data_IF_905382431554
#
_entry.id   IF_905382431554
#
_cell.length_a   1.000
_cell.length_b   1.000
_cell.length_c   1.000
_cell.angle_alpha   90.00
_cell.angle_beta   90.00
_cell.angle_gamma   90.00
#
_symmetry.space_group_name_H-M   'P 1'
#
loop_
_entity.id
_entity.type
_entity.pdbx_description
1 polymer ?
#
# COMPACT_ATOMS: atom_id res chain seq x y z
N UNK A 1 -4.54 6.18 18.14
CA UNK A 1 -5.35 7.11 16.58
C UNK A 1 -6.42 5.97 16.73
N UNK A 2 -7.62 6.52 16.59
CA UNK A 2 -8.91 5.81 16.69
C UNK A 2 -8.80 4.65 15.05
N UNK A 3 -9.00 3.35 15.58
CA UNK A 3 -9.12 2.20 14.57
C UNK A 3 -10.73 2.36 14.09
N UNK A 4 -10.59 3.16 12.65
CA UNK A 4 -11.58 3.07 11.65
C UNK A 4 -11.49 1.49 11.01
N UNK A 5 -12.16 0.84 11.00
CA UNK A 5 -12.11 -0.48 10.32
C UNK A 5 -13.12 0.09 8.74
N UNK A 6 -11.91 0.27 7.71
CA UNK A 6 -12.52 0.28 6.25
C UNK A 6 -13.27 -1.12 6.37
N UNK A 7 -14.25 -0.96 5.53
CA UNK A 7 -15.18 -2.37 5.73
C UNK A 7 -15.15 -2.29 3.98
N UNK A 8 -14.99 -3.63 3.52
CA UNK A 8 -15.38 -4.12 2.09
C UNK A 8 -16.50 -4.01 2.26
N UNK A 9 -17.62 -3.30 1.53
CA UNK A 9 -18.66 -3.65 1.16
C UNK A 9 -19.19 -4.12 -0.22
N UNK A 10 -18.35 -4.45 -1.00
CA UNK A 10 -18.50 -5.06 -2.24
C UNK A 10 -17.35 -5.14 -3.41
N UNK A 11 -17.43 -6.53 -3.73
CA UNK A 11 -16.03 -7.01 -4.91
C UNK A 11 -15.87 -8.16 -4.52
N UNK A 12 -16.10 -8.99 -3.37
CA UNK A 12 -16.00 -10.28 -2.76
C UNK A 12 -14.60 -10.67 -1.95
N UNK A 13 -14.39 -11.75 -1.36
CA UNK A 13 -13.34 -12.96 -0.64
C UNK A 13 -11.51 -11.63 -1.30
N UNK A 14 -11.54 -11.85 -2.66
CA UNK A 14 -9.91 -11.49 -2.55
C UNK A 14 -9.87 -9.60 -2.54
N UNK A 15 -10.99 -9.16 -2.49
CA UNK A 15 -11.28 -7.42 -2.16
C UNK A 15 -10.95 -6.91 -0.86
N UNK A 16 -11.58 -7.99 0.16
CA UNK A 16 -11.58 -8.26 1.26
C UNK A 16 -9.80 -8.39 1.49
N UNK A 17 -9.31 -9.94 1.31
CA UNK A 17 -7.72 -9.71 1.11
C UNK A 17 -7.10 -8.79 1.17
N UNK A 18 -7.27 -7.93 -0.32
CA UNK A 18 -6.21 -6.81 -0.82
C UNK A 18 -7.05 -5.92 0.01
N UNK A 19 -7.53 -5.53 0.89
CA UNK A 19 -7.82 -4.17 2.11
C UNK A 19 -6.78 -4.52 2.83
N UNK A 20 -7.03 -5.92 3.51
CA UNK A 20 -6.42 -6.64 4.45
C UNK A 20 -5.25 -6.62 4.75
N UNK A 21 -4.52 -6.76 3.47
CA UNK A 21 -3.04 -6.48 3.33
C UNK A 21 -2.56 -5.48 2.79
N UNK A 22 -3.42 -4.15 2.56
CA UNK A 22 -3.32 -2.88 2.29
C UNK A 22 -3.03 -2.38 4.15
N UNK A 23 -3.97 -3.04 5.43
CA UNK A 23 -3.96 -2.42 6.36
C UNK A 23 -2.59 -2.90 7.46
N UNK A 24 -2.03 -1.94 7.57
CA UNK A 24 -0.92 -2.36 8.61
C UNK A 24 -1.01 -2.47 10.10
N UNK A 25 -2.28 -2.24 10.22
CA UNK A 25 -2.49 -3.41 11.56
C UNK A 25 -3.53 -4.71 11.16
N UNK A 26 -3.53 -5.12 10.26
CA UNK A 26 -4.46 -6.71 10.18
C UNK A 26 -3.63 -7.57 11.29
N UNK A 27 -4.63 -7.86 12.04
CA UNK A 27 -4.11 -9.08 13.05
C UNK A 27 -3.75 -10.29 11.99
N UNK A 28 -4.52 -10.41 10.73
CA UNK A 28 -4.34 -11.37 9.70
C UNK A 28 -2.80 -12.30 9.49
N UNK A 29 -2.23 -10.33 10.09
CA UNK A 29 -0.44 -11.27 8.77
C UNK A 29 0.31 -11.03 10.26
N UNK A 30 0.16 -11.14 11.49
CA UNK A 30 0.63 -10.90 12.71
C UNK A 30 1.71 -9.95 12.87
N UNK A 31 1.16 -8.52 12.48
CA UNK A 31 1.87 -7.09 13.05
C UNK A 31 2.15 -7.01 13.78
N UNK A 32 3.72 -7.04 14.39
CA UNK A 32 4.40 -6.81 16.15
C UNK A 32 4.62 -4.76 16.12
N UNK A 33 4.76 -4.46 14.85
CA UNK A 33 4.72 -2.50 15.20
C UNK A 33 4.87 -2.02 13.93
N UNK A 34 4.35 -1.04 13.85
CA UNK A 34 4.22 -0.15 12.67
C UNK A 34 4.55 1.47 13.23
N UNK A 35 4.91 2.19 11.69
CA UNK A 35 5.99 3.34 11.92
C UNK A 35 5.02 3.87 10.57
N UNK A 36 4.45 4.94 11.23
CA UNK A 36 3.89 5.76 9.79
C UNK A 36 4.34 6.89 9.79
N UNK A 37 4.94 7.52 8.58
CA UNK A 37 5.42 8.66 7.74
C UNK A 37 4.82 9.50 6.91
N UNK A 38 3.99 10.11 6.69
CA UNK A 38 3.57 11.31 5.73
C UNK A 38 4.64 12.74 5.91
N UNK A 39 4.63 12.75 4.32
CA UNK A 39 5.51 14.23 3.75
C UNK A 39 5.13 14.65 2.33
N UNK A 40 5.12 15.99 2.23
CA UNK A 40 4.83 16.14 1.25
C UNK A 40 5.99 15.96 0.19
N UNK A 41 6.30 15.00 -0.86
CA UNK A 41 7.33 15.15 -1.95
C UNK A 41 7.17 15.89 -2.89
N UNK A 42 8.01 17.14 -3.50
CA UNK A 42 7.97 17.27 -4.95
C UNK A 42 7.94 16.13 -6.47
N UNK A 43 7.23 16.44 -6.30
CA UNK A 43 6.91 15.62 -7.82
C UNK A 43 6.91 15.80 -9.34
N UNK A 44 6.21 15.36 -10.42
CA UNK A 44 6.23 15.79 -11.84
C UNK A 44 5.11 16.48 -12.11
N UNK A 45 3.93 16.50 -10.94
CA UNK A 45 2.69 17.03 -11.04
C UNK A 45 2.05 18.29 -9.76
N UNK A 46 3.30 18.34 -8.98
CA UNK A 46 3.34 19.16 -8.06
C UNK A 46 4.14 19.09 -6.60
N UNK A 47 3.31 19.23 -5.27
CA UNK A 47 4.00 18.92 -4.51
C UNK A 47 2.20 18.08 -3.92
N UNK A 48 2.48 16.21 -3.79
CA UNK A 48 1.67 15.07 -3.66
C UNK A 48 2.18 14.72 -2.34
N UNK A 49 1.34 14.00 -1.56
CA UNK A 49 1.05 13.26 -0.10
C UNK A 49 2.20 12.61 -0.88
N UNK A 50 2.83 11.94 -0.21
CA UNK A 50 3.56 10.26 -0.08
C UNK A 50 3.30 9.91 1.50
N UNK A 51 2.70 8.57 1.71
CA UNK A 51 2.92 8.39 2.81
C UNK A 51 3.77 7.34 2.76
N UNK A 52 4.80 6.94 3.68
CA UNK A 52 5.42 5.77 3.77
C UNK A 52 5.48 4.57 5.42
N UNK A 53 4.61 3.50 5.05
CA UNK A 53 4.39 2.75 6.28
C UNK A 53 5.48 1.82 6.69
N UNK A 54 5.88 1.70 7.90
CA UNK A 54 6.99 0.46 8.14
C UNK A 54 6.22 -0.50 9.19
N UNK A 55 6.18 -1.72 8.62
CA UNK A 55 5.13 -2.99 9.30
C UNK A 55 6.20 -3.94 9.40
N UNK A 56 6.38 -4.12 10.97
CA UNK A 56 7.09 -5.13 10.95
C UNK A 56 5.94 -6.69 11.18
N UNK A 57 6.45 -7.71 10.76
CA UNK A 57 5.49 -8.93 11.20
C UNK A 57 6.62 -9.68 12.29
N UNK A 58 5.66 -10.98 12.60
CA UNK A 58 6.77 -11.97 13.51
C UNK A 58 7.48 -13.01 12.58
N UNK A 59 7.30 -13.11 11.64
CA UNK A 59 8.51 -13.51 10.42
C UNK A 59 8.85 -12.91 8.93
N UNK A 60 9.48 -13.27 8.71
CA UNK A 60 9.56 -13.09 6.71
C UNK A 60 8.55 -13.94 6.05
N UNK A 61 7.99 -15.10 6.56
CA UNK A 61 7.13 -15.72 6.21
C UNK A 61 5.84 -14.67 5.83
N UNK A 62 5.39 -13.96 7.06
CA UNK A 62 4.52 -13.62 7.15
C UNK A 62 4.66 -12.09 6.20
N UNK A 63 5.34 -11.49 6.29
CA UNK A 63 5.63 -10.45 5.52
C UNK A 63 6.17 -10.25 4.37
N UNK A 64 6.25 -11.63 3.96
CA UNK A 64 5.62 -12.67 1.92
C UNK A 64 4.67 -12.39 1.91
N UNK A 65 3.82 -12.94 2.80
CA UNK A 65 2.40 -13.44 2.42
C UNK A 65 1.36 -11.90 2.78
N UNK A 66 1.93 -11.00 3.09
CA UNK A 66 1.40 -9.72 3.01
C UNK A 66 1.84 -9.36 1.37
N UNK A 67 2.41 -9.25 0.65
CA UNK A 67 2.73 -9.00 -0.65
C UNK A 67 2.33 -10.15 -1.64
N UNK A 68 2.15 -10.80 -1.72
CA UNK A 68 1.88 -12.08 -2.09
C UNK A 68 -0.12 -11.42 -1.84
N UNK A 69 -0.24 -11.46 -0.91
CA UNK A 69 -1.96 -11.08 -1.12
C UNK A 69 -2.20 -9.86 -1.70
N UNK A 70 -1.56 -9.17 -1.61
CA UNK A 70 -1.48 -8.00 -2.54
C UNK A 70 -1.21 -8.23 -4.10
N UNK A 71 -0.25 -8.50 -4.08
CA UNK A 71 -0.10 -9.07 -5.63
C UNK A 71 -1.22 -9.71 -6.48
N UNK A 72 -1.85 -10.99 -5.80
CA UNK A 72 -2.69 -11.83 -6.16
C UNK A 72 -4.40 -11.23 -6.29
N UNK A 73 -4.64 -10.28 -4.49
CA UNK A 73 -5.63 -10.18 -4.72
C UNK A 73 -6.22 -8.86 -5.55
N UNK A 74 -5.14 -7.93 -5.86
CA UNK A 74 -5.47 -7.20 -6.82
C UNK A 74 -5.89 -7.30 -8.60
N UNK A 75 -5.49 -9.00 -8.75
CA UNK A 75 -5.85 -9.38 -10.40
C UNK A 75 -7.12 -9.68 -10.11
N UNK A 76 -7.37 -10.51 -9.17
CA UNK A 76 -8.99 -10.45 -9.09
C UNK A 76 -10.17 -9.88 -8.08
N UNK A 77 -9.91 -8.61 -7.86
CA UNK A 77 -9.98 -7.97 -7.64
C UNK A 77 -9.99 -6.61 -8.29
N UNK A 78 -10.46 -6.27 -9.72
CA UNK A 78 -10.20 -5.09 -10.39
C UNK A 78 -11.37 -3.92 -9.91
N UNK A 79 -12.20 -4.01 -9.14
CA UNK A 79 -13.45 -3.32 -8.73
C UNK A 79 -13.80 -3.57 -7.50
N UNK A 80 -13.96 -2.73 -6.08
CA UNK A 80 -14.58 -2.64 -4.93
C UNK A 80 -15.51 -1.42 -4.75
N UNK A 81 -16.11 -1.55 -3.95
CA UNK A 81 -16.83 -0.38 -2.77
C UNK A 81 -16.23 -0.85 -1.54
N UNK A 82 -15.70 0.25 -0.95
CA UNK A 82 -15.38 0.16 0.75
C UNK A 82 -15.81 1.64 1.50
N UNK A 83 -16.54 1.91 2.54
CA UNK A 83 -16.91 2.62 3.45
C UNK A 83 -15.23 2.94 3.83
N UNK A 84 -14.89 3.97 3.90
CA UNK A 84 -13.86 4.59 4.34
C UNK A 84 -14.22 6.05 5.16
N UNK A 85 -13.11 6.79 6.03
CA UNK A 85 -13.33 7.45 6.50
C UNK A 85 -13.83 8.37 5.71
N UNK A 86 -15.04 9.39 6.24
CA UNK A 86 -15.65 10.67 4.92
C UNK A 86 -16.80 9.68 3.89
N UNK A 87 -16.89 8.64 3.81
CA UNK A 87 -17.99 7.89 3.43
C UNK A 87 -17.53 7.02 2.39
N UNK A 88 -18.81 6.07 2.02
CA UNK A 88 -18.59 5.16 0.85
C UNK A 88 -18.10 5.35 -0.79
N UNK A 89 -16.20 4.84 -0.92
CA UNK A 89 -15.64 5.13 -2.28
C UNK A 89 -15.39 3.74 -3.05
N UNK A 90 -15.52 4.41 -4.22
CA UNK A 90 -15.54 2.91 -5.21
C UNK A 90 -13.67 3.19 -5.52
N UNK A 91 -13.41 1.89 -5.63
CA UNK A 91 -11.95 1.05 -6.10
C UNK A 91 -11.93 1.03 -6.91
N UNK A 92 -10.51 1.10 -7.85
CA UNK A 92 -10.67 0.71 -8.82
C UNK A 92 -9.31 0.20 -9.24
N UNK A 93 -8.97 -1.41 -8.85
CA UNK A 93 -7.36 -1.73 -8.85
C UNK A 93 -7.17 -1.87 -10.15
N UNK A 94 -5.55 -1.54 -10.12
CA UNK A 94 -4.78 -1.93 -11.58
C UNK A 94 -2.85 -2.59 -11.15
N UNK A 95 -2.87 -3.52 -11.40
CA UNK A 95 -2.13 -3.72 -11.02
C UNK A 95 -0.68 -4.09 -12.13
N UNK A 96 0.30 -3.33 -11.54
CA UNK A 96 1.63 -2.96 -12.65
C UNK A 96 2.77 -4.27 -12.33
N UNK A 97 3.39 -4.28 -13.62
CA UNK A 97 4.15 -5.57 -13.74
C UNK A 97 5.48 -4.27 -13.27
N UNK A 98 6.28 -4.51 -12.50
CA UNK A 98 7.79 -4.00 -11.73
C UNK A 98 8.80 -4.95 -11.07
N UNK A 99 10.27 -3.98 -11.64
CA UNK A 99 10.85 -5.31 -11.00
C UNK A 99 10.61 -5.44 -9.54
N UNK A 100 11.39 -6.46 -8.86
CA UNK A 100 11.48 -6.26 -7.45
C UNK A 100 12.02 -5.30 -6.92
N UNK A 101 11.66 -4.71 -5.86
CA UNK A 101 12.70 -4.12 -4.62
C UNK A 101 12.08 -4.61 -2.96
N UNK A 102 13.60 -4.76 -2.93
CA UNK A 102 13.69 -5.60 -1.55
C UNK A 102 13.76 -7.07 -1.94
N UNK A 103 13.36 -7.92 -0.87
CA UNK A 103 13.39 -9.28 -1.12
C UNK A 103 11.85 -9.90 -1.87
N UNK A 104 11.06 -9.03 -2.06
CA UNK A 104 9.94 -9.37 -2.77
C UNK A 104 9.03 -8.01 -3.15
N UNK A 105 8.04 -7.95 -3.82
CA UNK A 105 7.24 -6.62 -3.78
C UNK A 105 5.83 -6.60 -5.20
N UNK A 106 5.38 -5.47 -4.77
CA UNK A 106 4.17 -5.56 -5.53
C UNK A 106 3.67 -4.03 -5.66
N UNK A 107 3.09 -3.86 -6.93
CA UNK A 107 3.03 -2.59 -7.28
C UNK A 107 1.30 -2.37 -7.73
N UNK A 108 0.20 -1.49 -6.89
CA UNK A 108 -1.08 -1.03 -7.73
C UNK A 108 -1.49 0.17 -8.04
N UNK A 109 -1.53 0.16 -9.11
CA UNK A 109 -3.31 1.67 -9.30
C UNK A 109 -4.14 1.66 -8.55
N UNK A 110 -4.69 2.47 -7.81
CA UNK A 110 -5.80 2.64 -7.36
C UNK A 110 -6.70 4.20 -7.41
N UNK A 111 -7.89 3.83 -8.30
CA UNK A 111 -8.75 5.12 -8.95
C UNK A 111 -9.59 5.15 -7.91
N UNK A 112 -9.69 6.10 -6.77
CA UNK A 112 -10.44 6.24 -5.93
C UNK A 112 -12.14 7.44 -6.30
N UNK A 113 -13.10 6.91 -6.20
CA UNK A 113 -13.93 7.81 -6.29
C UNK A 113 -14.69 8.02 -4.76
N UNK A 114 -15.24 9.15 -4.23
CA UNK A 114 -15.48 9.35 -3.13
C UNK A 114 -16.37 11.05 -3.01
N UNK A 115 -17.62 10.64 -2.92
CA UNK A 115 -18.12 12.16 -3.06
C UNK A 115 -17.99 13.14 -3.98
N UNK A 116 -17.87 12.69 -5.05
CA UNK A 116 -17.85 13.05 -6.55
C UNK A 116 -16.34 13.43 -6.87
N UNK A 117 -15.31 13.69 -6.14
CA UNK A 117 -13.85 13.64 -5.77
C UNK A 117 -13.23 11.98 -6.48
N UNK A 118 -12.43 12.27 -7.35
CA UNK A 118 -11.00 11.25 -7.78
C UNK A 118 -9.94 11.56 -7.36
N UNK A 119 -9.38 10.66 -6.42
CA UNK A 119 -8.08 10.58 -6.26
C UNK A 119 -7.70 9.26 -7.01
N UNK A 120 -6.35 9.73 -7.42
CA UNK A 120 -5.46 8.49 -8.22
C UNK A 120 -4.17 8.27 -6.68
N UNK A 121 -4.18 7.22 -6.39
CA UNK A 121 -3.30 6.48 -5.68
C UNK A 121 -2.17 5.36 -6.23
N UNK A 122 -1.00 6.06 -6.26
CA UNK A 122 0.18 4.66 -6.86
C UNK A 122 0.45 4.28 -5.20
N UNK A 123 0.64 2.73 -5.09
CA UNK A 123 1.13 2.05 -4.14
C UNK A 123 1.86 0.92 -4.25
N UNK A 124 3.45 0.82 -3.66
CA UNK A 124 4.39 -0.08 -3.62
C UNK A 124 4.26 -0.65 -2.38
N UNK A 125 4.44 -1.92 -1.69
CA UNK A 125 4.23 -2.74 -1.38
C UNK A 125 5.76 -3.54 -1.51
N UNK A 126 7.00 -3.97 -0.52
CA UNK A 126 7.72 -4.15 -0.77
C UNK A 126 8.52 -5.01 0.83
N UNK A 127 8.84 -5.82 0.58
CA UNK A 127 9.57 -7.20 1.75
C UNK A 127 10.98 -6.62 2.27
N UNK A 128 11.39 -7.00 3.17
CA UNK A 128 12.91 -6.57 3.43
C UNK A 128 12.80 -6.93 4.75
N UNK A 129 13.48 -9.01 4.53
CA UNK A 129 13.42 -9.49 5.66
C UNK A 129 11.72 -9.98 6.57
N UNK A 130 11.94 -9.59 7.37
CA UNK A 130 10.24 -9.61 8.45
C UNK A 130 9.53 -8.52 8.58
N UNK A 131 9.90 -7.24 7.68
CA UNK A 131 9.38 -5.61 7.14
C UNK A 131 8.96 -5.77 6.18
N UNK A 132 7.72 -5.24 6.25
CA UNK A 132 7.03 -4.49 4.71
C UNK A 132 6.75 -3.33 4.79
N UNK A 133 7.31 -2.32 3.80
CA UNK A 133 7.40 -0.87 3.19
C UNK A 133 5.86 -1.21 2.91
N UNK A 134 5.02 0.22 3.28
CA UNK A 134 3.86 -0.17 2.07
C UNK A 134 4.36 2.39 2.04
N UNK A 135 4.22 2.20 0.52
CA UNK A 135 3.92 3.71 0.34
C UNK A 135 3.19 3.94 -0.56
N UNK A 136 2.61 4.93 -0.62
CA UNK A 136 1.27 5.65 -1.25
C UNK A 136 1.93 7.12 -1.85
N UNK A 137 1.18 6.64 -2.87
CA UNK A 137 1.56 8.52 -3.42
C UNK A 137 -0.06 9.20 -3.95
N UNK A 138 -0.67 10.04 -3.56
CA UNK A 138 -1.83 10.67 -3.22
C UNK A 138 -1.79 11.78 -4.66
N UNK A 139 -2.31 11.37 -5.80
CA UNK A 139 -2.50 12.68 -6.73
C UNK A 139 -4.14 12.46 -6.95
N UNK A 140 -4.35 14.07 -6.93
CA UNK A 140 -5.62 14.51 -7.55
C UNK A 140 -5.61 14.59 -9.91
N UNK A 141 -4.21 14.24 -9.86
CA UNK A 141 -3.77 14.59 -11.39
C UNK A 141 -3.39 13.06 -12.02
N UNK A 142 -2.69 12.69 -11.74
CA UNK A 142 -2.07 11.87 -12.55
C UNK A 142 -1.48 10.89 -11.90
N UNK A 143 -1.29 9.62 -11.79
CA UNK A 143 -0.29 8.43 -11.31
C UNK A 143 1.08 8.70 -11.39
N UNK A 144 1.79 8.80 -10.32
CA UNK A 144 3.03 9.03 -10.25
C UNK A 144 4.06 7.49 -10.18
N UNK A 145 4.58 7.20 -10.69
CA UNK A 145 5.24 5.84 -10.42
C UNK A 145 6.99 6.13 -10.39
N UNK A 146 7.04 7.42 -10.43
CA UNK A 146 8.32 7.59 -10.27
C UNK A 146 8.96 7.92 -8.91
N UNK A 147 8.06 8.76 -8.35
CA UNK A 147 8.23 9.02 -7.23
C UNK A 147 8.19 7.79 -6.23
N UNK A 148 6.84 7.09 -6.20
CA UNK A 148 6.65 5.71 -5.46
C UNK A 148 7.83 4.69 -5.88
N UNK A 149 8.49 4.53 -6.69
CA UNK A 149 9.60 3.50 -7.54
C UNK A 149 11.01 4.55 -6.68
N UNK A 150 11.23 5.26 -6.55
CA UNK A 150 12.60 6.18 -5.96
C UNK A 150 12.27 6.29 -3.85
N UNK A 151 11.19 6.54 -3.60
CA UNK A 151 10.91 6.41 -2.52
C UNK A 151 11.11 5.20 -1.70
N UNK A 152 10.53 3.96 -2.15
CA UNK A 152 10.59 2.79 -2.23
C UNK A 152 11.84 2.16 -2.08
N UNK A 153 12.74 2.47 -3.34
CA UNK A 153 14.12 1.83 -3.60
C UNK A 153 14.86 2.54 -2.49
N UNK A 154 14.41 3.61 -1.69
CA UNK A 154 15.64 4.72 -0.59
C UNK A 154 15.26 3.88 -0.09
N UNK A 155 13.47 3.72 0.85
CA UNK A 155 13.48 3.33 1.97
C UNK A 155 14.52 1.61 2.74
N UNK A 156 13.82 0.91 1.41
CA UNK A 156 13.93 -0.28 1.55
C UNK A 156 15.88 -0.16 1.43
N UNK A 157 16.37 0.65 1.31
CA UNK A 157 17.62 0.63 1.31
C UNK A 157 18.19 1.33 3.06
N UNK A 158 17.43 2.01 3.41
CA UNK A 158 17.66 2.39 5.06
C UNK A 158 17.44 1.16 5.54
N UNK A 159 16.12 0.44 5.36
CA UNK A 159 15.72 -0.72 6.14
C UNK A 159 16.79 -1.78 6.29
N UNK A 160 17.61 -2.31 5.11
CA UNK A 160 18.28 -2.61 5.15
C UNK A 160 19.74 -2.69 5.71
N UNK A 161 20.23 -1.42 5.44
CA UNK A 161 21.09 -1.15 6.57
C UNK A 161 21.31 -0.62 8.35
N UNK A 162 20.00 -0.69 8.47
CA UNK A 162 19.27 -0.92 9.65
C UNK A 162 19.05 -2.09 10.21
N UNK A 163 19.27 -2.90 9.22
CA UNK A 163 18.80 -4.50 10.26
C UNK A 163 19.89 -5.18 10.43
N UNK A 164 21.46 -4.50 9.82
CA UNK A 164 22.70 -5.23 10.06
C UNK A 164 23.74 -4.81 11.17
N UNK A 165 22.96 -3.12 12.04
CA UNK A 165 23.68 -2.88 12.94
C UNK A 165 23.45 -2.95 14.09
#
# INVERSE_FOLDING_TARGET
>A
MNDEKQKVDSGGPACETFMNALQSYAATYAVTAEVDRGYSAATTNGKELVMVDLVSHASAAQAHRTVEDVRTSSKSCPHLTATLDGGSGRMNLAPLAQPVMGDDSAIVRIGTEQNGAVVLVTTAIAQVGSTTLVVFDFSPKAYDYGVVDQVTKQAVTIVRNTSHG
#
